data_IF_878627942066
#
_entry.id   IF_878627942066
#
_cell.length_a   1.000
_cell.length_b   1.000
_cell.length_c   1.000
_cell.angle_alpha   90.00
_cell.angle_beta   90.00
_cell.angle_gamma   90.00
#
_symmetry.space_group_name_H-M   'P 1'
#
loop_
_entity.id
_entity.type
_entity.pdbx_description
1 polymer ?
#
# COMPACT_ATOMS: atom_id res chain seq x y z
N UNK A 1 35.88 -0.48 -24.06
CA UNK A 1 34.56 0.26 -23.69
C UNK A 1 33.56 1.04 -24.98
N UNK A 2 34.81 1.20 -25.97
CA UNK A 2 34.26 2.35 -26.94
C UNK A 2 33.49 1.29 -28.01
N UNK A 3 33.34 0.00 -28.00
CA UNK A 3 32.26 -0.28 -28.67
C UNK A 3 30.76 -0.49 -28.77
N UNK A 4 30.65 -0.36 -26.83
CA UNK A 4 29.32 -0.28 -26.86
C UNK A 4 28.53 0.95 -26.98
N UNK A 5 29.21 1.97 -26.95
CA UNK A 5 28.64 3.44 -27.34
C UNK A 5 28.44 3.53 -28.40
N UNK A 6 29.25 3.04 -29.75
CA UNK A 6 28.48 3.06 -30.82
C UNK A 6 27.52 1.89 -31.57
N UNK A 7 27.25 1.30 -30.86
CA UNK A 7 26.31 0.18 -30.99
C UNK A 7 24.68 0.65 -30.38
N UNK A 8 24.89 1.97 -29.46
CA UNK A 8 23.24 2.53 -28.73
C UNK A 8 23.18 3.42 -29.85
N UNK A 9 24.41 4.51 -30.34
CA UNK A 9 23.84 5.48 -31.32
C UNK A 9 23.43 5.27 -32.48
N UNK A 10 24.01 3.78 -33.16
CA UNK A 10 23.15 3.69 -34.34
C UNK A 10 21.84 3.20 -33.97
N UNK A 11 21.19 2.21 -32.98
CA UNK A 11 20.26 1.88 -32.71
C UNK A 11 18.81 3.03 -32.64
N UNK A 12 19.50 4.20 -32.14
CA UNK A 12 18.98 5.03 -31.70
C UNK A 12 18.10 6.26 -32.99
N UNK A 13 19.97 5.87 -33.87
CA UNK A 13 19.17 7.13 -35.28
C UNK A 13 18.31 5.76 -36.25
N UNK A 14 18.22 4.78 -36.10
CA UNK A 14 17.06 3.30 -37.08
C UNK A 14 15.73 3.91 -36.45
N UNK A 15 15.76 4.29 -34.96
CA UNK A 15 14.30 4.71 -34.37
C UNK A 15 14.01 5.85 -35.16
N UNK A 16 14.40 6.70 -36.14
CA UNK A 16 13.52 7.94 -36.43
C UNK A 16 12.97 8.29 -37.37
N UNK A 17 13.10 6.50 -38.23
CA UNK A 17 12.25 6.53 -39.29
C UNK A 17 10.73 6.60 -38.77
N UNK A 18 10.09 7.48 -40.06
CA UNK A 18 8.31 7.30 -39.86
C UNK A 18 7.81 6.14 -39.51
N UNK A 19 8.52 4.82 -40.17
CA UNK A 19 8.31 3.73 -39.68
C UNK A 19 9.24 3.22 -38.55
N UNK A 20 10.26 3.62 -38.04
CA UNK A 20 10.82 3.10 -36.95
C UNK A 20 9.60 3.88 -35.64
N UNK A 21 9.09 4.89 -35.80
CA UNK A 21 7.85 5.76 -34.70
C UNK A 21 6.58 4.57 -34.67
N UNK A 22 6.28 4.31 -35.56
CA UNK A 22 5.47 3.33 -35.29
C UNK A 22 5.50 2.45 -34.10
N UNK A 23 6.97 1.44 -35.00
CA UNK A 23 7.49 0.20 -34.13
C UNK A 23 7.66 0.59 -32.68
N UNK A 24 8.23 1.81 -32.65
CA UNK A 24 8.73 2.35 -30.90
C UNK A 24 7.07 2.46 -30.15
N UNK A 25 6.61 2.96 -30.53
CA UNK A 25 5.30 3.37 -30.29
C UNK A 25 4.82 1.97 -29.98
N UNK A 26 4.33 1.30 -30.75
CA UNK A 26 3.74 -0.06 -30.79
C UNK A 26 4.69 -1.21 -29.71
N UNK A 27 5.73 -1.42 -29.39
CA UNK A 27 6.69 -1.87 -28.24
C UNK A 27 6.54 -1.16 -26.88
N UNK A 28 6.69 0.01 -26.92
CA UNK A 28 6.20 0.88 -25.69
C UNK A 28 4.78 0.74 -24.82
N UNK A 29 3.76 0.41 -26.03
CA UNK A 29 2.58 0.26 -24.97
C UNK A 29 2.34 -1.38 -25.42
N UNK A 30 3.34 -2.03 -25.72
CA UNK A 30 3.38 -3.85 -25.26
C UNK A 30 3.99 -3.70 -24.20
N UNK A 31 4.78 -3.33 -23.53
CA UNK A 31 5.44 -3.33 -22.67
C UNK A 31 5.00 -2.92 -21.31
N UNK A 32 4.23 -1.49 -21.80
CA UNK A 32 3.61 -0.58 -20.86
C UNK A 32 3.11 -1.87 -19.53
N UNK A 33 2.05 -2.84 -20.31
CA UNK A 33 0.86 -3.78 -19.58
C UNK A 33 1.97 -4.46 -17.87
N UNK A 34 3.19 -4.47 -18.53
CA UNK A 34 3.98 -5.80 -17.55
C UNK A 34 4.81 -4.60 -16.57
N UNK A 35 4.74 -3.79 -16.90
CA UNK A 35 5.13 -2.76 -15.55
C UNK A 35 3.99 -2.08 -14.41
N UNK A 36 2.92 -2.80 -14.96
CA UNK A 36 1.76 -2.07 -13.86
C UNK A 36 1.52 -3.63 -12.79
N UNK A 37 1.84 -3.38 -12.11
CA UNK A 37 1.66 -3.76 -10.70
C UNK A 37 -0.31 -4.31 -10.55
N UNK A 38 -0.12 -5.74 -10.27
CA UNK A 38 -1.21 -6.34 -10.23
C UNK A 38 -2.03 -6.00 -9.41
N UNK A 39 -3.23 -4.87 -9.60
CA UNK A 39 -4.54 -4.82 -8.26
C UNK A 39 -5.42 -5.76 -9.17
N UNK A 40 -5.94 -6.74 -8.20
CA UNK A 40 -7.34 -7.36 -8.61
C UNK A 40 -8.38 -6.91 -7.56
N UNK A 41 -9.37 -6.53 -8.27
CA UNK A 41 -10.64 -6.37 -7.35
C UNK A 41 -11.88 -7.58 -7.56
N UNK A 42 -12.17 -7.72 -6.47
CA UNK A 42 -13.40 -8.80 -6.24
C UNK A 42 -14.64 -8.24 -6.19
N UNK A 43 -15.64 -8.04 -6.68
CA UNK A 43 -17.19 -7.20 -6.23
C UNK A 43 -17.52 -8.07 -4.76
N UNK A 44 -16.85 -8.92 -3.92
CA UNK A 44 -17.17 -9.62 -2.98
C UNK A 44 -16.18 -9.59 -2.14
N UNK A 45 -16.76 -10.07 -0.60
CA UNK A 45 -15.66 -9.90 0.58
C UNK A 45 -14.96 -11.95 0.43
N UNK A 46 -13.71 -11.41 0.19
CA UNK A 46 -13.26 -12.54 0.08
C UNK A 46 -12.25 -12.85 1.33
N UNK A 47 -12.35 -12.41 2.65
CA UNK A 47 -11.85 -12.47 3.70
C UNK A 47 -11.45 -13.68 4.19
N UNK A 48 -10.52 -14.17 4.92
CA UNK A 48 -10.55 -15.92 4.91
C UNK A 48 -11.24 -16.81 5.89
N UNK A 49 -11.16 -17.42 6.23
CA UNK A 49 -12.35 -17.97 7.05
C UNK A 49 -12.59 -18.34 8.42
N UNK A 50 -11.23 -18.23 8.85
CA UNK A 50 -11.43 -17.50 10.64
C UNK A 50 -11.69 -16.44 10.87
N UNK A 51 -12.09 -15.47 9.96
CA UNK A 51 -12.39 -14.49 10.22
C UNK A 51 -14.11 -15.08 11.18
N UNK A 52 -14.51 -13.76 12.39
CA UNK A 52 -15.79 -13.98 12.77
C UNK A 52 -16.84 -14.20 11.92
N UNK A 53 -17.89 -15.13 12.36
CA UNK A 53 -18.76 -15.54 11.86
C UNK A 53 -19.70 -14.76 11.53
N UNK A 54 -19.86 -13.85 12.10
CA UNK A 54 -20.99 -12.73 12.10
C UNK A 54 -20.53 -11.48 10.93
N UNK A 55 -19.25 -11.58 10.59
CA UNK A 55 -18.95 -10.45 9.32
C UNK A 55 -19.74 -11.70 8.36
N UNK A 56 -20.01 -12.46 7.95
CA UNK A 56 -20.37 -13.62 6.83
C UNK A 56 -21.60 -12.98 6.39
N UNK A 57 -22.77 -12.68 6.33
CA UNK A 57 -23.83 -11.79 6.11
C UNK A 57 -23.00 -10.76 5.29
N UNK A 58 -21.86 -9.90 5.67
CA UNK A 58 -21.53 -8.57 4.71
C UNK A 58 -20.73 -9.36 3.28
N UNK A 59 -20.40 -10.44 3.06
CA UNK A 59 -19.63 -11.03 2.13
C UNK A 59 -19.68 -10.19 1.00
N UNK A 60 -21.43 -10.17 0.81
CA UNK A 60 -21.69 -10.26 -1.44
C UNK A 60 -21.85 -8.61 -0.99
N UNK A 61 -21.78 -7.37 -0.14
CA UNK A 61 -21.85 -6.08 -0.36
C UNK A 61 -20.32 -5.52 -0.35
N UNK A 62 -19.53 -6.66 0.69
CA UNK A 62 -18.10 -5.80 0.23
C UNK A 62 -17.09 -6.34 -0.75
N UNK A 63 -15.89 -5.22 -1.02
CA UNK A 63 -15.38 -5.47 -1.96
C UNK A 63 -14.03 -5.78 -1.47
N UNK A 64 -13.19 -6.86 -2.38
CA UNK A 64 -11.72 -6.65 -1.88
C UNK A 64 -10.80 -6.29 -2.50
N UNK A 65 -9.82 -6.08 -2.73
CA UNK A 65 -8.92 -5.38 -3.36
C UNK A 65 -7.64 -6.03 -3.35
N UNK A 66 -6.95 -6.83 -3.77
CA UNK A 66 -6.01 -7.31 -3.58
C UNK A 66 -4.68 -6.75 -4.13
N UNK A 67 -3.37 -5.61 -3.74
CA UNK A 67 -2.95 -4.99 -4.27
C UNK A 67 -1.34 -5.80 -4.16
N UNK A 68 -0.77 -6.64 -5.47
CA UNK A 68 0.24 -7.18 -5.16
C UNK A 68 1.08 -5.78 -6.66
N UNK A 69 1.64 -5.19 -6.29
CA UNK A 69 2.42 -3.72 -6.49
C UNK A 69 3.52 -4.01 -6.25
N UNK A 70 4.76 -3.63 -7.53
CA UNK A 70 6.05 -3.82 -6.39
C UNK A 70 6.52 -2.53 -5.82
N UNK A 71 6.48 -3.92 -4.51
CA UNK A 71 6.72 -3.21 -3.17
C UNK A 71 5.69 -3.59 -2.48
N UNK A 72 4.49 -3.63 -2.31
CA UNK A 72 3.16 -3.55 -1.57
C UNK A 72 2.78 -4.96 -1.59
N UNK A 73 2.46 -5.92 -1.09
CA UNK A 73 1.54 -7.04 -0.58
C UNK A 73 0.47 -6.82 0.33
N UNK A 74 -0.54 -6.73 0.12
CA UNK A 74 -2.09 -6.49 1.18
C UNK A 74 -3.11 -6.96 0.63
N UNK A 75 -4.45 -7.02 1.21
CA UNK A 75 -6.09 -7.09 0.81
C UNK A 75 -6.54 -6.29 1.90
N UNK A 76 -7.11 -5.32 0.75
CA UNK A 76 -8.33 -4.22 1.56
C UNK A 76 -9.63 -4.76 1.17
N UNK A 77 -10.32 -5.31 2.57
CA UNK A 77 -11.66 -5.25 2.19
C UNK A 77 -12.53 -4.11 2.66
N UNK A 78 -13.30 -3.49 2.06
CA UNK A 78 -14.56 -2.89 2.00
C UNK A 78 -16.03 -3.07 2.20
N UNK A 79 -16.16 -2.55 3.58
CA UNK A 79 -17.47 -3.58 3.89
C UNK A 79 -18.15 -2.38 3.69
N UNK A 80 -19.17 -1.85 3.16
CA UNK A 80 -20.05 -0.71 3.31
C UNK A 80 -21.36 -0.89 4.04
N UNK A 81 -22.30 0.27 4.22
CA UNK A 81 -22.88 -0.13 5.93
C UNK A 81 -23.57 1.19 4.83
N UNK A 82 -24.95 0.65 4.38
CA UNK A 82 -26.67 1.80 3.87
C UNK A 82 -27.46 1.99 5.21
N UNK A 83 -26.95 1.05 6.61
CA UNK A 83 -27.84 1.60 7.91
C UNK A 83 -27.03 2.02 9.10
N UNK A 84 -27.01 2.66 9.71
CA UNK A 84 -26.37 3.23 11.00
C UNK A 84 -26.80 1.72 11.97
N UNK A 85 -27.55 1.35 12.49
CA UNK A 85 -27.55 0.68 13.68
C UNK A 85 -27.03 -0.92 13.06
N UNK A 86 -27.37 -0.88 11.96
CA UNK A 86 -26.15 -2.38 11.18
C UNK A 86 -24.68 -2.06 11.68
N UNK A 87 -24.18 -0.74 11.02
CA UNK A 87 -22.89 -0.76 11.68
C UNK A 87 -22.67 -0.39 13.50
N UNK A 88 -23.22 0.02 13.73
CA UNK A 88 -22.93 -0.06 15.31
C UNK A 88 -22.92 -1.52 15.94
N UNK A 89 -24.10 -2.23 15.59
CA UNK A 89 -24.33 -3.59 15.86
C UNK A 89 -22.54 -4.59 14.99
N UNK A 90 -22.41 -4.27 13.77
CA UNK A 90 -20.99 -5.57 13.74
C UNK A 90 -19.61 -4.62 14.09
N UNK A 91 -19.73 -3.20 14.51
CA UNK A 91 -18.29 -2.65 14.82
C UNK A 91 -17.61 -2.88 15.91
N UNK A 92 -18.08 -3.79 16.86
CA UNK A 92 -17.17 -4.71 18.48
C UNK A 92 -16.90 -5.84 17.43
N UNK A 93 -17.49 -6.46 16.49
CA UNK A 93 -17.06 -7.66 15.56
C UNK A 93 -15.81 -7.32 14.79
N UNK A 94 -16.14 -6.36 14.28
CA UNK A 94 -14.89 -5.84 12.99
C UNK A 94 -13.58 -5.03 14.01
N UNK A 95 -13.68 -4.50 15.27
CA UNK A 95 -12.98 -4.29 16.03
C UNK A 95 -11.84 -5.50 17.02
N UNK A 96 -12.44 -6.63 16.79
CA UNK A 96 -11.89 -7.56 17.13
C UNK A 96 -10.55 -8.36 15.86
N UNK A 97 -11.14 -7.76 14.54
CA UNK A 97 -10.12 -8.19 13.48
C UNK A 97 -8.66 -7.73 14.13
N UNK A 98 -8.60 -6.70 14.67
CA UNK A 98 -7.75 -5.58 14.55
C UNK A 98 -6.39 -6.10 15.12
N UNK A 99 -5.12 -6.39 14.85
CA UNK A 99 -3.83 -6.83 15.88
C UNK A 99 -4.02 -6.09 16.72
N UNK A 100 -2.75 -6.46 17.65
CA UNK A 100 -2.07 -5.94 18.68
C UNK A 100 -1.40 -4.74 18.09
N UNK A 101 -1.91 -3.10 18.28
CA UNK A 101 -1.25 -2.44 18.10
C UNK A 101 -1.42 -1.86 16.43
N UNK A 102 -2.57 -2.51 15.68
CA UNK A 102 -3.21 -2.03 15.24
C UNK A 102 -3.51 -0.70 14.92
N UNK A 103 -3.64 0.28 13.88
CA UNK A 103 -4.09 1.29 13.66
C UNK A 103 -5.26 1.34 13.50
N UNK A 104 -6.55 2.59 13.84
CA UNK A 104 -7.23 2.79 13.47
C UNK A 104 -7.50 4.65 12.68
N UNK A 105 -7.09 4.45 11.81
CA UNK A 105 -7.53 5.65 10.45
C UNK A 105 -9.24 6.12 10.43
N UNK A 106 -8.95 7.25 10.95
CA UNK A 106 -10.52 8.26 10.29
C UNK A 106 -9.83 8.87 9.46
N UNK A 107 -11.04 8.99 7.93
CA UNK A 107 -11.09 9.71 6.76
C UNK A 107 -12.64 9.83 6.91
N UNK A 108 -12.43 11.28 5.69
CA UNK A 108 -14.06 11.87 5.67
C UNK A 108 -14.44 11.84 4.65
N UNK A 109 -15.73 11.86 3.95
CA UNK A 109 -16.23 11.54 2.47
C UNK A 109 -16.01 13.08 2.06
N UNK A 110 -16.40 14.19 3.00
CA UNK A 110 -15.73 15.40 2.60
C UNK A 110 -15.27 15.80 1.59
N UNK A 111 -13.58 14.91 1.73
CA UNK A 111 -12.65 15.15 1.37
C UNK A 111 -11.89 14.31 0.10
N UNK A 112 -12.19 14.34 -1.09
CA UNK A 112 -12.10 13.44 -2.06
C UNK A 112 -10.05 13.56 -1.61
N UNK A 113 -9.50 12.31 -2.08
CA UNK A 113 -7.90 12.10 -2.15
C UNK A 113 -7.50 13.67 -3.43
N UNK A 114 -6.15 14.55 -2.42
CA UNK A 114 -5.79 16.00 -2.77
C UNK A 114 -5.45 14.81 -4.11
N UNK A 115 -6.08 15.87 -6.22
CA UNK A 115 -5.53 14.95 -6.79
C UNK A 115 -4.57 14.78 -7.00
N UNK A 116 -3.52 15.58 -6.63
CA UNK A 116 -2.36 14.86 -6.46
C UNK A 116 -1.29 13.95 -6.07
N UNK A 117 -2.67 13.06 -5.45
CA UNK A 117 -2.54 11.40 -4.78
C UNK A 117 -2.61 10.87 -6.33
N UNK A 118 -1.56 9.91 -6.39
CA UNK A 118 -1.12 8.94 -7.26
C UNK A 118 -2.51 8.30 -7.77
N UNK A 119 -3.11 7.94 -9.23
CA UNK A 119 -3.97 7.41 -9.45
C UNK A 119 -4.39 5.94 -9.35
N UNK A 120 -3.62 5.38 -8.61
CA UNK A 120 -3.60 4.03 -7.77
C UNK A 120 -4.77 4.36 -6.57
N UNK A 121 -4.56 5.48 -5.98
CA UNK A 121 -5.68 5.70 -4.43
C UNK A 121 -6.77 6.19 -5.08
N UNK A 122 -7.17 6.38 -6.80
CA UNK A 122 -8.48 6.59 -6.74
C UNK A 122 -9.16 5.40 -6.94
N UNK A 123 -8.63 4.76 -6.58
CA UNK A 123 -9.33 2.89 -6.42
C UNK A 123 -10.25 3.02 -5.06
N UNK A 124 -9.33 3.90 -4.21
CA UNK A 124 -10.19 3.90 -2.66
C UNK A 124 -10.97 5.26 -2.95
N UNK A 125 -12.14 5.61 -3.60
CA UNK A 125 -12.97 6.62 -3.53
C UNK A 125 -13.83 6.94 -2.03
N UNK A 126 -13.49 7.93 -1.62
CA UNK A 126 -14.06 8.29 -0.15
C UNK A 126 -15.30 8.77 -0.60
N UNK A 127 -16.32 8.56 -1.38
CA UNK A 127 -17.53 9.18 -2.13
C UNK A 127 -18.69 8.54 -0.65
N UNK A 128 -18.59 7.34 -0.07
CA UNK A 128 -19.59 6.68 0.68
C UNK A 128 -18.56 6.33 2.00
N UNK A 129 -19.74 6.17 3.36
CA UNK A 129 -19.35 5.87 4.14
C UNK A 129 -19.05 4.06 4.51
N UNK A 130 -17.40 3.95 4.91
CA UNK A 130 -16.71 2.45 4.25
C UNK A 130 -15.79 2.37 5.68
N UNK A 131 -16.01 0.77 5.97
CA UNK A 131 -14.88 0.39 6.56
C UNK A 131 -13.97 -0.02 6.03
N UNK A 132 -12.60 -0.01 5.91
CA UNK A 132 -11.94 -0.25 5.16
C UNK A 132 -10.87 -1.63 5.94
N UNK A 133 -10.42 -2.46 6.27
CA UNK A 133 -9.88 -3.28 6.52
C UNK A 133 -8.48 -3.78 6.05
N UNK A 134 -7.15 -3.19 6.49
CA UNK A 134 -6.18 -3.24 5.83
C UNK A 134 -5.72 -5.13 6.40
N UNK A 135 -5.19 -6.01 5.36
CA UNK A 135 -5.08 -7.68 6.10
C UNK A 135 -4.00 -8.07 5.50
N UNK A 136 -3.32 -9.18 6.26
CA UNK A 136 -2.14 -9.83 5.04
C UNK A 136 -2.73 -10.74 4.04
N UNK A 137 -2.59 -10.68 3.04
CA UNK A 137 -2.62 -11.53 1.31
C UNK A 137 -3.21 -13.39 2.19
N UNK A 138 -4.14 -13.01 1.35
CA UNK A 138 -4.69 -14.52 2.15
C UNK A 138 -5.38 -15.18 0.58
N UNK A 139 -5.47 -16.77 0.51
CA UNK A 139 -4.20 -17.03 0.64
C UNK A 139 -3.18 -17.42 0.36
N UNK A 140 -2.11 -17.30 0.31
CA UNK A 140 -0.69 -16.84 -0.72
C UNK A 140 -0.22 -18.47 -0.72
N UNK A 141 0.10 -18.56 -1.94
CA UNK A 141 0.78 -19.59 -2.35
C UNK A 141 2.71 -19.24 -1.97
N UNK A 142 2.84 -20.09 -1.55
CA UNK A 142 4.52 -20.32 -0.80
C UNK A 142 5.20 -19.31 -1.81
N UNK A 143 6.22 -18.40 -1.41
CA UNK A 143 6.76 -18.12 -2.87
C UNK A 143 8.38 -18.28 -2.87
N UNK A 144 8.20 -18.77 -4.27
CA UNK A 144 9.34 -19.61 -3.82
C UNK A 144 10.74 -18.63 -4.43
N UNK A 145 11.80 -18.68 -3.87
CA UNK A 145 12.92 -17.93 -3.65
C UNK A 145 14.15 -18.40 -4.69
N UNK A 146 14.84 -17.99 -5.19
CA UNK A 146 16.33 -18.67 -5.27
C UNK A 146 16.90 -19.59 -4.39
N UNK A 147 16.91 -20.93 -5.29
CA UNK A 147 17.55 -21.76 -4.82
C UNK A 147 16.94 -22.99 -4.36
N UNK A 148 14.95 -22.56 -4.37
CA UNK A 148 14.55 -23.16 -4.02
C UNK A 148 13.44 -23.49 -2.93
N UNK A 149 14.56 -21.91 -2.49
CA UNK A 149 13.53 -22.18 -0.58
C UNK A 149 11.99 -21.36 -0.68
N UNK A 150 11.38 -21.84 0.02
CA UNK A 150 9.58 -21.17 0.01
C UNK A 150 9.84 -20.67 1.51
N UNK A 151 9.25 -19.46 1.61
CA UNK A 151 8.31 -18.78 2.53
C UNK A 151 7.28 -18.51 2.46
N UNK A 152 6.35 -19.03 3.39
CA UNK A 152 4.80 -18.58 3.31
C UNK A 152 4.60 -17.11 3.92
N UNK A 153 3.88 -16.62 2.95
CA UNK A 153 3.70 -15.08 3.71
C UNK A 153 2.16 -15.12 4.22
N UNK A 154 1.56 -14.27 5.02
CA UNK A 154 0.52 -14.14 5.57
C UNK A 154 1.13 -14.97 7.16
N UNK A 155 0.01 -15.04 8.15
CA UNK A 155 -0.34 -15.52 9.76
C UNK A 155 -0.40 -16.95 9.37
N UNK A 156 -0.26 -17.40 10.60
CA UNK A 156 0.51 -16.74 11.95
C UNK A 156 2.42 -16.79 11.30
N UNK A 157 2.28 -15.48 11.35
CA UNK A 157 3.92 -14.73 10.93
C UNK A 157 4.68 -15.70 11.95
N UNK A 158 6.18 -15.82 12.09
CA UNK A 158 7.16 -16.67 12.57
C UNK A 158 7.75 -15.41 13.96
N UNK A 159 8.02 -15.99 14.77
CA UNK A 159 8.72 -15.07 15.80
C UNK A 159 9.93 -13.55 15.53
N UNK A 160 10.47 -14.32 14.11
CA UNK A 160 11.69 -13.23 13.61
C UNK A 160 11.42 -11.99 12.54
N UNK A 161 9.92 -12.00 12.41
CA UNK A 161 8.84 -11.52 11.99
C UNK A 161 8.47 -9.83 12.84
N UNK A 162 8.62 -10.65 13.98
CA UNK A 162 7.96 -9.37 15.48
C UNK A 162 9.11 -8.30 15.62
N UNK A 163 8.92 -7.55 16.08
CA UNK A 163 10.15 -6.79 16.65
C UNK A 163 10.63 -7.23 18.10
N UNK A 164 11.29 -6.98 18.53
CA UNK A 164 11.68 -7.65 20.12
C UNK A 164 11.17 -7.33 21.04
N UNK A 165 9.81 -6.16 20.77
CA UNK A 165 8.87 -6.03 21.99
C UNK A 165 7.65 -7.17 22.35
N UNK A 166 7.65 -8.14 20.76
CA UNK A 166 7.08 -9.11 20.44
C UNK A 166 5.79 -8.91 19.39
N UNK A 167 5.56 -7.56 19.03
CA UNK A 167 4.73 -6.78 18.45
C UNK A 167 5.03 -7.21 16.92
N UNK A 168 3.81 -7.26 16.02
CA UNK A 168 4.24 -7.37 14.61
C UNK A 168 4.62 -5.81 13.76
N UNK A 169 5.04 -5.65 13.34
CA UNK A 169 5.15 -4.20 12.57
C UNK A 169 4.20 -4.60 11.48
N UNK A 170 4.06 -3.03 10.88
CA UNK A 170 3.28 -3.14 9.50
C UNK A 170 3.65 -3.86 8.69
N UNK A 171 4.58 -4.20 8.38
CA UNK A 171 4.86 -4.94 7.06
C UNK A 171 6.60 -5.89 7.41
N UNK A 172 6.36 -6.77 7.05
CA UNK A 172 7.42 -7.60 6.50
C UNK A 172 7.87 -7.38 5.21
N UNK A 173 9.37 -8.12 5.38
CA UNK A 173 10.04 -8.54 4.37
C UNK A 173 10.56 -10.08 4.34
N UNK A 174 11.00 -10.17 2.80
CA UNK A 174 12.09 -11.26 3.19
C UNK A 174 13.10 -11.24 3.55
N UNK A 175 14.14 -11.32 4.43
CA UNK A 175 15.86 -11.49 4.75
C UNK A 175 16.31 -11.48 3.38
N UNK A 176 17.73 -10.76 3.47
CA UNK A 176 18.75 -10.64 2.47
C UNK A 176 19.11 -11.86 1.78
N UNK A 177 19.08 -13.39 2.61
CA UNK A 177 19.29 -14.39 2.05
C UNK A 177 17.82 -15.29 1.70
N UNK A 178 16.89 -14.30 1.94
CA UNK A 178 15.41 -14.94 1.49
C UNK A 178 15.31 -16.42 2.77
N UNK A 179 15.76 -16.38 4.00
CA UNK A 179 15.32 -17.52 4.48
C UNK A 179 14.33 -17.27 5.54
N UNK A 180 14.08 -15.64 6.00
CA UNK A 180 13.27 -15.99 7.32
C UNK A 180 12.22 -14.47 6.29
N UNK A 181 11.35 -14.25 7.52
CA UNK A 181 10.61 -12.97 7.09
C UNK A 181 11.13 -12.17 8.36
N UNK A 182 11.43 -10.44 8.11
CA UNK A 182 12.02 -9.83 9.10
C UNK A 182 11.15 -8.66 8.88
N UNK A 183 11.06 -7.67 9.92
CA UNK A 183 10.25 -6.50 10.14
C UNK A 183 10.87 -5.40 8.44
N UNK A 184 9.57 -4.76 8.25
CA UNK A 184 10.22 -4.17 6.88
C UNK A 184 10.17 -2.47 7.84
N UNK A 185 11.50 -1.83 7.74
CA UNK A 185 11.84 -0.56 8.30
C UNK A 185 12.12 0.15 7.05
N UNK A 186 10.68 1.08 6.74
CA UNK A 186 11.03 2.36 6.07
C UNK A 186 12.15 3.19 6.56
N UNK A 187 12.75 3.61 5.49
CA UNK A 187 13.54 4.57 5.80
C UNK A 187 12.81 5.69 5.50
N UNK A 188 12.63 6.80 6.17
CA UNK A 188 11.51 8.12 5.78
C UNK A 188 12.21 8.75 5.33
N UNK A 189 13.14 8.90 4.43
CA UNK A 189 13.90 9.83 3.60
C UNK A 189 13.89 9.31 2.03
N UNK A 190 13.63 7.72 2.03
CA UNK A 190 13.80 7.28 0.56
C UNK A 190 12.07 7.41 0.13
N UNK A 191 12.47 8.66 -0.91
CA UNK A 191 11.69 8.72 -1.65
C UNK A 191 10.60 7.33 -2.85
N UNK A 192 10.19 7.03 -3.03
CA UNK A 192 9.68 6.29 -4.03
C UNK A 192 10.55 6.05 -5.40
N UNK A 193 10.96 7.43 -6.31
CA UNK A 193 12.08 6.93 -7.15
C UNK A 193 13.35 5.86 -6.37
N UNK A 194 13.70 7.07 -5.58
CA UNK A 194 14.91 5.76 -4.67
C UNK A 194 14.76 4.54 -4.42
N UNK A 195 13.21 4.52 -4.11
CA UNK A 195 12.97 3.04 -3.95
C UNK A 195 12.98 2.27 -4.71
N UNK A 196 12.35 2.36 -5.76
CA UNK A 196 12.35 2.21 -7.45
C UNK A 196 13.56 1.64 -7.84
N UNK A 197 14.45 2.82 -7.25
CA UNK A 197 15.99 2.79 -8.27
C UNK A 197 17.04 2.05 -7.19
N UNK A 198 17.03 1.62 -6.27
CA UNK A 198 17.44 0.78 -5.43
C UNK A 198 17.79 -0.67 -6.08
N UNK A 199 19.28 -1.25 -6.11
CA UNK A 199 19.03 -2.75 -6.65
C UNK A 199 19.27 -3.41 -5.36
N UNK A 200 19.26 -3.18 -4.29
CA UNK A 200 19.30 -3.65 -3.45
C UNK A 200 18.09 -3.69 -2.41
N UNK A 201 17.04 -3.08 -3.19
CA UNK A 201 15.95 -2.93 -2.30
C UNK A 201 15.12 -4.02 -1.94
N UNK A 202 14.73 -4.68 -0.80
CA UNK A 202 13.88 -5.42 -0.93
C UNK A 202 12.88 -5.73 -1.61
N UNK A 203 12.95 -6.96 -2.31
CA UNK A 203 12.01 -7.67 -3.25
C UNK A 203 10.37 -7.25 -3.46
N UNK A 204 10.13 -7.12 -2.07
CA UNK A 204 8.61 -7.03 -1.84
C UNK A 204 8.62 -6.92 -0.70
N UNK A 205 7.51 -6.22 0.14
CA UNK A 205 6.93 -6.49 1.52
C UNK A 205 5.66 -6.71 1.76
N UNK A 206 5.22 -7.19 2.68
CA UNK A 206 3.98 -7.74 3.20
C UNK A 206 3.38 -7.26 4.15
N UNK A 207 1.75 -7.19 3.81
CA UNK A 207 1.31 -6.44 5.08
C UNK A 207 1.44 -7.56 6.53
N UNK A 208 1.49 -7.53 7.92
CA UNK A 208 1.57 -8.50 8.95
C UNK A 208 0.62 -8.15 9.96
N UNK A 209 0.12 -7.24 9.78
CA UNK A 209 -0.78 -6.76 11.01
C UNK A 209 -2.34 -6.38 10.07
N UNK A 210 -3.71 -6.14 11.02
CA UNK A 210 -4.63 -5.81 10.54
C UNK A 210 -4.93 -4.18 10.75
N UNK A 211 -5.02 -3.46 10.47
CA UNK A 211 -5.40 -1.75 10.58
C UNK A 211 -6.66 -2.08 9.95
N UNK A 212 -7.12 -0.84 10.93
CA UNK A 212 -9.11 -0.40 10.29
C UNK A 212 -8.99 1.28 9.63
N UNK A 213 -9.37 1.47 9.07
CA UNK A 213 -10.11 2.67 8.31
C UNK A 213 -11.62 2.77 8.48
N UNK A 214 -11.86 4.27 8.75
CA UNK A 214 -12.97 4.58 9.08
C UNK A 214 -13.22 5.64 8.14
N UNK A 215 -14.21 5.37 7.37
CA UNK A 215 -14.39 6.71 6.14
C UNK A 215 -16.13 7.67 6.82
N UNK A 216 -15.74 8.48 7.36
CA UNK A 216 -16.89 9.14 8.11
C UNK A 216 -17.23 10.12 7.36
N UNK A 217 -18.84 9.92 7.93
CA UNK A 217 -19.52 11.11 7.14
C UNK A 217 -20.72 11.72 8.00
N UNK A 218 -20.66 11.21 9.06
CA UNK A 218 -21.83 11.71 10.37
C UNK A 218 -22.68 11.49 10.52
N UNK A 219 -23.47 10.27 9.74
CA UNK A 219 -24.90 9.97 9.68
C UNK A 219 -24.69 8.47 9.37
N UNK A 220 -23.87 7.49 9.11
CA UNK A 220 -24.02 6.05 8.89
C UNK A 220 -22.92 5.76 9.53
N UNK A 221 -21.73 6.57 9.46
CA UNK A 221 -20.43 6.22 10.76
C UNK A 221 -20.47 7.49 11.68
N UNK A 222 -20.83 7.63 12.69
CA UNK A 222 -20.81 9.00 13.47
C UNK A 222 -19.65 8.35 14.76
N UNK A 223 -18.99 9.04 15.03
CA UNK A 223 -17.93 8.99 15.93
C UNK A 223 -18.29 9.28 17.30
N UNK A 224 -19.59 10.14 17.53
CA UNK A 224 -19.95 10.58 18.66
C UNK A 224 -20.60 9.37 19.22
N UNK A 225 -21.22 8.36 18.51
CA UNK A 225 -21.95 7.70 19.02
C UNK A 225 -21.43 5.87 19.00
N UNK A 226 -20.21 5.50 17.95
CA UNK A 226 -19.43 4.77 18.69
C UNK A 226 -18.50 4.71 19.54
N UNK A 227 -17.74 3.49 20.22
CA UNK A 227 -16.53 3.75 21.62
C UNK A 227 -15.62 3.48 20.36
N UNK A 228 -14.57 4.27 20.09
CA UNK A 228 -13.25 4.21 19.79
C UNK A 228 -12.38 3.19 21.05
N UNK A 229 -11.50 2.25 20.90
CA UNK A 229 -10.83 1.63 21.61
C UNK A 229 -9.65 2.75 22.46
N UNK A 230 -9.54 2.62 23.92
CA UNK A 230 -8.69 3.66 24.49
C UNK A 230 -7.29 3.21 24.25
N UNK A 231 -6.76 2.31 24.08
CA UNK A 231 -5.53 1.41 23.63
C UNK A 231 -5.03 1.92 22.31
N UNK A 232 -5.73 2.25 21.18
CA UNK A 232 -5.61 1.89 19.88
C UNK A 232 -5.16 3.40 19.43
N UNK A 233 -4.35 3.16 18.69
CA UNK A 233 -3.66 4.12 18.34
C UNK A 233 -4.48 4.74 16.91
N UNK A 234 -5.09 5.90 17.41
CA UNK A 234 -5.82 6.81 15.72
C UNK A 234 -4.99 7.12 15.48
N UNK A 235 -5.24 7.41 13.69
CA UNK A 235 -4.40 8.50 13.02
C UNK A 235 -5.86 9.53 12.76
N UNK A 236 -5.93 10.70 12.29
CA UNK A 236 -7.27 11.33 11.81
C UNK A 236 -6.58 12.21 10.48
N UNK A 237 -7.21 11.98 9.58
CA UNK A 237 -6.59 12.23 8.26
C UNK A 237 -8.27 13.52 7.62
N UNK A 238 -9.23 13.05 8.89
CA UNK A 238 -10.27 14.35 8.56
C UNK A 238 -9.75 15.57 8.01
N UNK A 239 -8.78 16.08 9.77
CA UNK A 239 -8.50 17.13 9.22
C UNK A 239 -7.40 17.34 8.27
N UNK A 240 -7.54 18.67 7.67
CA UNK A 240 -6.02 18.88 6.50
C UNK A 240 -5.20 18.81 7.30
N UNK A 241 -4.22 17.90 6.68
CA UNK A 241 -2.47 18.24 7.42
C UNK A 241 -2.25 19.99 7.38
N UNK A 242 -2.63 20.34 8.16
CA UNK A 242 -1.95 22.07 8.83
C UNK A 242 -1.08 21.84 7.20
N UNK A 243 -0.81 22.90 6.49
CA UNK A 243 0.39 23.38 5.99
C UNK A 243 0.90 23.67 7.68
N UNK A 244 1.67 22.77 7.96
CA UNK A 244 3.19 22.63 8.55
C UNK A 244 3.49 23.60 7.50
N UNK A 245 3.51 24.82 7.31
CA UNK A 245 4.55 25.38 6.54
C UNK A 245 5.72 24.95 6.70
N UNK A 246 6.66 24.11 5.50
CA UNK A 246 7.59 23.36 5.72
C UNK A 246 8.48 25.05 6.24
N UNK A 247 8.87 24.93 7.50
CA UNK A 247 9.77 26.27 7.66
C UNK A 247 10.95 25.38 7.68
N UNK A 248 11.18 24.82 6.42
CA UNK A 248 12.35 24.57 5.82
C UNK A 248 12.50 24.83 4.47
N UNK A 249 12.75 26.01 4.38
CA UNK A 249 13.33 27.11 3.09
C UNK A 249 13.60 25.76 2.11
N UNK A 250 12.75 25.02 1.17
CA UNK A 250 13.18 23.82 0.34
C UNK A 250 14.26 24.41 -0.65
N UNK A 251 13.97 25.98 -1.01
CA UNK A 251 14.68 26.87 -1.99
C UNK A 251 15.70 27.12 -1.33
N UNK A 252 16.11 27.08 -0.17
CA UNK A 252 17.53 27.61 0.34
C UNK A 252 17.87 26.17 0.34
N UNK A 253 17.61 24.90 0.46
CA UNK A 253 18.26 23.70 0.23
C UNK A 253 18.67 23.61 -1.17
N UNK A 254 17.63 23.72 -2.51
CA UNK A 254 18.27 23.31 -3.64
C UNK A 254 19.34 24.55 -4.40
N UNK A 255 19.48 25.75 -3.52
CA UNK A 255 19.86 26.80 -3.81
C UNK A 255 21.64 26.54 -3.29
N UNK A 256 21.42 25.60 -2.23
CA UNK A 256 22.89 25.86 -1.66
C UNK A 256 23.46 24.24 -2.36
N UNK A 257 22.74 23.49 -2.87
CA UNK A 257 23.64 22.18 -3.66
C UNK A 257 23.86 22.60 -4.97
N UNK A 258 22.92 23.71 -5.40
CA UNK A 258 23.36 24.01 -6.73
C UNK A 258 24.68 25.46 -6.88
N UNK A 259 25.08 25.79 -5.78
CA UNK A 259 26.31 26.50 -5.72
C UNK A 259 27.50 25.58 -5.33
N UNK A 260 27.33 24.25 -5.19
CA UNK A 260 28.56 22.89 -5.33
C UNK A 260 28.47 22.42 -6.55
N UNK A 261 27.71 22.02 -7.10
CA UNK A 261 27.50 21.29 -8.38
C UNK A 261 28.34 22.83 -9.20
N UNK A 262 28.03 23.90 -9.30
CA UNK A 262 29.02 24.91 -10.04
C UNK A 262 30.18 25.32 -9.72
N UNK A 263 30.98 24.60 -8.76
CA UNK A 263 32.32 24.78 -8.35
C UNK A 263 33.40 24.08 -8.79
N UNK A 264 32.56 22.52 -9.58
CA UNK A 264 33.46 22.03 -9.95
C UNK A 264 32.90 21.81 -11.60
#
# INVERSE_FOLDING_TARGET
>A
MSGIRRIVITMLKVAFTKRGRVFGVAAILLCCPVCLGLVITRGEGAWPLDWPIELSPYRAQAKTTEIAWPGNNENVYEIRFDDREEFEKIWPTILKLKSDRGTLQLSSIERPFDEKVSWFMQHFSQAEPIVRIYGPVHPVWPLTFRGGRKLVPGPPWPESAKWATGELPEYVTASQDHTTWVPYLADPNTTWLQYLADPNRPASKWRARIDIELVVDGKIIDLNRIRLPADTPIIDKRKPAHKQEASHDHTAWISECLKHVQSY
#
